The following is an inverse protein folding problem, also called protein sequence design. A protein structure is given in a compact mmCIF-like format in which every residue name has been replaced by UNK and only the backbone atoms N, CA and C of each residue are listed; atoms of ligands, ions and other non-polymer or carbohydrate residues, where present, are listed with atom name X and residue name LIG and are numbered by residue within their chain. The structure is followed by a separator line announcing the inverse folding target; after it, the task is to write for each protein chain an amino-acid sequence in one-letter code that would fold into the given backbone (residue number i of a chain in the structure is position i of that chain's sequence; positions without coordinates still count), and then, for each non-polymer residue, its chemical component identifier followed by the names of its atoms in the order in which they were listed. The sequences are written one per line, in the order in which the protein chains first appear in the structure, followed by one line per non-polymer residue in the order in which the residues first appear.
data_IF_742851330613
#
_entry.id   IF_742851330613
#
_cell.length_a   1.000
_cell.length_b   1.000
_cell.length_c   1.000
_cell.angle_alpha   90.00
_cell.angle_beta   90.00
_cell.angle_gamma   90.00
#
_symmetry.space_group_name_H-M   'P 1'
#
loop_
_entity.id
_entity.type
_entity.pdbx_description
1 polymer ?
#
# COMPACT_ATOMS: atom_id res chain seq x y z
N UNK A 1 14.21 17.40 30.66
CA UNK A 1 13.66 16.89 32.12
C UNK A 1 12.48 16.12 32.25
N UNK A 2 12.09 15.03 32.15
CA UNK A 2 11.10 14.17 31.75
C UNK A 2 9.84 14.68 33.44
N UNK A 3 9.01 15.56 33.25
CA UNK A 3 8.09 15.63 34.56
C UNK A 3 7.66 14.61 34.92
N UNK A 4 7.45 14.00 36.12
CA UNK A 4 6.89 13.83 36.87
C UNK A 4 5.54 13.39 36.95
N UNK A 5 4.96 12.63 35.71
CA UNK A 5 3.69 11.83 36.08
C UNK A 5 3.64 10.41 35.10
N UNK A 6 4.37 9.45 36.30
CA UNK A 6 4.68 8.11 35.31
C UNK A 6 3.34 7.76 34.54
N UNK A 7 2.07 8.27 34.86
CA UNK A 7 0.56 7.96 34.37
C UNK A 7 0.58 8.81 32.70
N UNK A 8 1.30 9.87 32.88
CA UNK A 8 0.86 10.50 31.39
C UNK A 8 2.12 9.69 30.63
N UNK A 9 3.05 9.46 31.26
CA UNK A 9 4.21 8.90 30.20
C UNK A 9 3.72 7.41 29.24
N UNK A 10 2.58 6.22 30.47
CA UNK A 10 2.57 5.35 30.08
C UNK A 10 1.21 5.44 29.29
N UNK A 11 0.01 6.58 29.45
CA UNK A 11 -0.60 6.93 28.41
C UNK A 11 -0.21 7.30 27.23
N UNK A 12 0.71 8.11 27.04
CA UNK A 12 1.03 8.69 25.54
C UNK A 12 1.63 7.49 24.94
N UNK A 13 2.48 6.56 25.52
CA UNK A 13 3.02 4.97 25.41
C UNK A 13 1.85 4.65 24.70
N UNK A 14 1.08 4.02 25.67
CA UNK A 14 0.15 3.13 25.20
C UNK A 14 -0.97 3.89 24.25
N UNK A 15 -1.24 4.79 24.09
CA UNK A 15 -2.22 5.30 23.30
C UNK A 15 -1.27 5.25 21.86
N UNK A 16 0.04 5.65 21.35
CA UNK A 16 0.97 5.28 20.45
C UNK A 16 0.71 3.96 19.60
N UNK A 17 0.75 2.79 20.95
CA UNK A 17 0.68 1.37 21.05
C UNK A 17 -0.67 0.89 20.39
N UNK A 18 -1.64 1.24 21.09
CA UNK A 18 -3.05 1.18 20.34
C UNK A 18 -3.39 1.99 19.33
N UNK A 19 -2.89 3.28 18.63
CA UNK A 19 -3.12 3.58 17.43
C UNK A 19 -2.72 2.40 16.26
N UNK A 20 -1.29 2.28 16.20
CA UNK A 20 -0.83 1.47 15.60
C UNK A 20 -1.44 -0.24 15.63
N UNK A 21 -1.63 -0.86 16.49
CA UNK A 21 -2.48 -1.70 16.56
C UNK A 21 -4.17 -1.39 15.69
N UNK A 22 -4.63 -0.64 16.03
CA UNK A 22 -6.12 -0.29 15.63
C UNK A 22 -5.88 -0.40 14.07
N UNK A 23 -4.64 0.42 13.16
CA UNK A 23 -3.80 0.59 12.10
C UNK A 23 -4.54 -0.89 11.66
N UNK A 24 -3.17 -2.38 12.36
CA UNK A 24 -3.15 -3.37 12.04
C UNK A 24 -4.24 -4.11 11.71
N UNK A 25 -5.31 -3.83 12.91
CA UNK A 25 -6.84 -4.49 12.68
C UNK A 25 -7.58 -3.99 11.29
N UNK A 26 -7.16 -2.83 10.88
CA UNK A 26 -8.06 -2.00 10.12
C UNK A 26 -7.55 -2.86 8.64
N UNK A 27 -6.36 -3.00 8.83
CA UNK A 27 -5.17 -3.45 7.37
C UNK A 27 -6.23 -5.30 7.43
N UNK A 28 -6.41 -5.81 8.56
CA UNK A 28 -6.58 -7.57 8.76
C UNK A 28 -8.05 -7.48 8.31
N UNK A 29 -9.00 -6.43 8.94
CA UNK A 29 -10.93 -6.22 8.74
C UNK A 29 -10.58 -6.32 6.95
N UNK A 30 -9.95 -5.49 6.13
CA UNK A 30 -10.09 -5.16 4.42
C UNK A 30 -9.64 -6.43 3.62
N UNK A 31 -8.30 -7.26 4.62
CA UNK A 31 -7.77 -8.18 3.86
C UNK A 31 -8.89 -9.57 4.03
N UNK A 32 -9.51 -9.49 5.16
CA UNK A 32 -10.55 -10.65 5.02
C UNK A 32 -11.59 -10.13 4.36
N UNK A 33 -12.42 -8.99 4.26
CA UNK A 33 -13.23 -8.84 3.10
C UNK A 33 -12.80 -9.06 1.51
N UNK A 34 -11.70 -8.85 1.37
CA UNK A 34 -10.93 -8.81 -0.02
C UNK A 34 -11.09 -10.44 -0.77
N UNK A 35 -10.79 -11.38 0.54
CA UNK A 35 -10.34 -12.69 0.46
C UNK A 35 -12.05 -13.17 0.43
N UNK A 36 -12.99 -12.65 1.70
CA UNK A 36 -14.49 -12.90 0.87
C UNK A 36 -15.00 -13.08 -0.45
N UNK A 37 -14.50 -11.81 -0.73
CA UNK A 37 -15.11 -11.46 -2.10
C UNK A 37 -14.62 -12.56 -3.22
N UNK A 38 -13.33 -12.89 -2.89
CA UNK A 38 -12.65 -13.67 -4.15
C UNK A 38 -13.31 -15.36 -3.79
N UNK A 39 -13.37 -15.84 -3.03
CA UNK A 39 -13.41 -17.29 -2.34
C UNK A 39 -14.32 -17.76 -1.70
N UNK A 40 -15.22 -16.25 -1.32
CA UNK A 40 -17.26 -16.65 -0.50
C UNK A 40 -16.36 -16.54 0.77
N UNK A 41 -17.38 -16.74 1.99
CA UNK A 41 -17.47 -16.71 3.39
C UNK A 41 -17.05 -17.55 4.25
N UNK A 42 -16.84 -18.97 3.47
CA UNK A 42 -16.55 -19.85 4.20
C UNK A 42 -14.95 -19.89 4.68
N UNK A 43 -14.49 -20.23 5.79
CA UNK A 43 -12.69 -20.31 5.86
C UNK A 43 -12.51 -21.53 5.45
N UNK A 44 -13.23 -22.74 5.56
CA UNK A 44 -13.15 -24.19 5.28
C UNK A 44 -12.63 -24.44 3.67
N UNK A 45 -13.56 -23.59 2.93
CA UNK A 45 -13.35 -23.60 1.17
C UNK A 45 -12.26 -22.44 0.29
N UNK A 46 -11.90 -21.47 1.62
CA UNK A 46 -11.06 -20.28 1.21
C UNK A 46 -9.92 -20.07 1.82
N UNK A 47 -9.11 -20.48 1.58
CA UNK A 47 -7.70 -20.58 2.17
C UNK A 47 -7.24 -19.34 2.20
N UNK A 48 -7.35 -18.11 1.62
CA UNK A 48 -6.81 -17.41 2.13
C UNK A 48 -7.80 -15.94 3.08
N UNK A 49 -8.89 -16.64 3.29
CA UNK A 49 -9.49 -16.08 4.33
C UNK A 49 -9.05 -17.31 5.65
N UNK A 50 -9.02 -18.60 5.40
CA UNK A 50 -8.39 -19.06 6.90
C UNK A 50 -7.02 -18.68 7.11
N UNK A 51 -6.28 -18.08 5.99
CA UNK A 51 -4.80 -17.37 6.53
C UNK A 51 -4.76 -16.28 7.45
N UNK A 52 -5.89 -14.93 6.82
CA UNK A 52 -6.24 -14.18 7.27
C UNK A 52 -6.97 -14.15 9.01
N UNK A 53 -7.74 -15.18 8.88
CA UNK A 53 -8.44 -15.15 10.19
C UNK A 53 -7.36 -15.55 11.20
N UNK A 54 -6.75 -16.67 10.68
CA UNK A 54 -5.10 -17.13 11.79
C UNK A 54 -4.60 -15.97 11.97
N UNK A 55 -3.72 -15.16 11.23
CA UNK A 55 -3.15 -13.71 11.40
C UNK A 55 -4.01 -12.84 12.12
N UNK A 56 -5.15 -12.83 12.62
CA UNK A 56 -6.13 -11.95 13.18
C UNK A 56 -6.32 -12.19 14.25
N UNK A 57 -6.26 -13.36 14.36
CA UNK A 57 -6.26 -14.31 16.17
C UNK A 57 -4.93 -14.35 16.69
N UNK A 58 -4.00 -14.42 16.10
CA UNK A 58 -2.03 -14.06 15.84
C UNK A 58 -2.13 -12.87 17.14
N UNK A 59 -3.11 -11.68 16.15
CA UNK A 59 -2.86 -10.53 17.01
C UNK A 59 -3.75 -9.71 17.73
N UNK A 60 -4.74 -11.11 18.33
CA UNK A 60 -5.50 -10.81 19.25
C UNK A 60 -6.63 -9.81 19.12
N UNK A 61 -7.46 -10.24 17.65
CA UNK A 61 -7.79 -9.42 17.20
C UNK A 61 -9.49 -10.17 17.84
N UNK A 62 -10.47 -9.40 18.69
CA UNK A 62 -12.04 -10.06 18.91
C UNK A 62 -12.46 -10.93 17.81
N UNK A 63 -13.11 -12.29 18.53
CA UNK A 63 -14.02 -12.78 17.55
C UNK A 63 -15.31 -11.68 16.47
N UNK A 64 -15.59 -10.79 17.47
CA UNK A 64 -16.98 -10.40 16.48
C UNK A 64 -16.45 -9.48 16.01
N UNK A 65 -15.07 -8.97 15.62
CA UNK A 65 -14.47 -7.96 14.61
C UNK A 65 -14.23 -8.85 13.72
N UNK A 66 -13.83 -10.07 13.64
CA UNK A 66 -13.49 -11.19 12.53
C UNK A 66 -14.86 -11.10 11.77
N UNK A 67 -15.99 -11.71 12.67
CA UNK A 67 -17.06 -12.22 12.14
C UNK A 67 -17.58 -10.73 11.40
N UNK A 68 -17.63 -9.70 12.02
CA UNK A 68 -18.32 -8.20 11.34
C UNK A 68 -16.99 -7.97 9.84
N UNK A 69 -15.98 -8.07 9.89
CA UNK A 69 -15.42 -8.23 8.36
C UNK A 69 -15.89 -8.96 7.58
N UNK A 70 -16.00 -9.97 7.86
CA UNK A 70 -16.66 -11.24 6.87
C UNK A 70 -17.64 -11.10 6.41
N UNK A 71 -18.57 -10.62 7.54
CA UNK A 71 -19.83 -10.48 7.25
C UNK A 71 -19.97 -9.37 5.98
N UNK A 72 -19.03 -8.00 6.38
CA UNK A 72 -19.04 -6.94 5.41
C UNK A 72 -19.01 -7.02 3.90
N UNK A 73 -17.61 -8.82 3.85
CA UNK A 73 -17.50 -8.84 2.57
C UNK A 73 -18.22 -9.74 2.06
N UNK A 74 -19.27 -10.82 2.59
CA UNK A 74 -19.85 -11.09 2.18
C UNK A 74 -21.19 -10.32 1.81
N UNK A 75 -21.88 -9.19 2.36
CA UNK A 75 -22.76 -8.13 1.65
C UNK A 75 -23.15 -7.96 0.67
N UNK A 76 -24.35 -7.43 -0.20
CA UNK A 76 -24.59 -6.97 -1.15
C UNK A 76 -23.98 -5.38 -1.44
N UNK A 77 -23.87 -5.28 -0.53
CA UNK A 77 -23.15 -3.40 -0.48
C UNK A 77 -21.40 -3.38 0.06
N UNK A 78 -20.54 -4.90 -0.25
CA UNK A 78 -19.68 -4.82 -0.51
C UNK A 78 -18.48 -3.96 -0.78
N UNK A 79 -17.81 -2.48 -0.22
CA UNK A 79 -17.40 -1.84 -1.38
C UNK A 79 -16.37 -2.58 -2.21
N UNK A 80 -16.04 -2.07 -3.47
CA UNK A 80 -15.50 -2.39 -4.13
C UNK A 80 -13.52 -2.71 -4.09
N UNK A 81 -13.39 -3.30 -3.27
CA UNK A 81 -11.77 -3.02 -2.76
C UNK A 81 -11.20 -4.05 -3.84
N UNK A 82 -10.12 -3.13 -4.74
CA UNK A 82 -9.58 -3.79 -5.81
C UNK A 82 -8.41 -3.42 -4.89
N UNK A 83 -7.65 -4.37 -5.33
CA UNK A 83 -5.85 -5.04 -5.44
C UNK A 83 -5.29 -4.39 -6.46
N UNK A 84 -4.65 -3.15 -6.26
CA UNK A 84 -3.61 -2.16 -7.18
C UNK A 84 -2.06 -2.32 -6.20
N UNK A 85 -1.68 -2.24 -7.33
CA UNK A 85 0.00 -2.81 -7.17
C UNK A 85 0.78 -1.65 -7.96
N UNK A 86 1.56 -1.02 -6.93
CA UNK A 86 2.58 0.19 -7.49
C UNK A 86 3.97 -0.20 -7.32
N UNK A 87 4.15 0.34 -8.15
CA UNK A 87 6.06 -0.13 -8.57
C UNK A 87 6.42 1.48 -8.46
N UNK A 88 7.53 1.32 -7.87
CA UNK A 88 8.08 2.46 -8.23
C UNK A 88 9.85 3.04 -7.73
N UNK A 89 10.60 3.57 -7.92
CA UNK A 89 12.24 3.49 -7.66
C UNK A 89 12.24 4.25 -6.56
N UNK A 90 12.89 4.11 -5.46
CA UNK A 90 13.66 4.83 -4.42
C UNK A 90 14.82 5.27 -4.77
N UNK A 91 15.47 6.13 -3.92
CA UNK A 91 16.59 7.23 -3.76
C UNK A 91 17.37 5.68 -4.05
N UNK A 92 18.57 5.99 -4.69
CA UNK A 92 19.75 5.30 -5.66
C UNK A 92 18.85 3.97 -6.37
N UNK A 93 18.05 4.08 -6.61
CA UNK A 93 17.24 3.34 -7.85
C UNK A 93 16.71 1.68 -7.22
N UNK A 94 16.56 1.60 -5.37
CA UNK A 94 16.22 0.68 -5.52
C UNK A 94 14.66 0.61 -5.29
N UNK A 95 14.22 -0.78 -6.81
CA UNK A 95 13.37 -1.03 -6.86
C UNK A 95 11.83 -1.31 -5.39
N UNK A 96 10.61 -0.43 -5.30
CA UNK A 96 9.85 -0.57 -4.49
C UNK A 96 8.56 -0.56 -5.27
N UNK A 97 7.86 -2.09 -4.61
CA UNK A 97 6.29 -2.77 -4.51
C UNK A 97 5.46 -2.02 -3.81
N UNK A 98 4.96 -1.61 -4.04
CA UNK A 98 3.43 -1.32 -2.76
C UNK A 98 2.18 -2.28 -3.27
N UNK A 99 1.95 -3.20 -2.52
CA UNK A 99 0.77 -3.80 -2.61
C UNK A 99 -0.31 -2.78 -1.72
N UNK A 100 -1.72 -2.15 -2.36
CA UNK A 100 -2.53 -1.74 -1.75
C UNK A 100 -3.71 -2.35 -2.02
N UNK A 101 -4.91 -2.10 -0.67
CA UNK A 101 -6.53 -2.56 -1.17
C UNK A 101 -7.11 -1.31 -0.55
N UNK A 102 -7.79 -1.07 -2.11
CA UNK A 102 -8.77 0.57 -2.29
C UNK A 102 -9.71 0.06 -2.85
N UNK A 103 -11.01 0.91 -1.93
CA UNK A 103 -12.41 1.33 -2.49
C UNK A 103 -12.39 2.36 -3.61
N UNK A 104 -11.26 2.98 -3.83
CA UNK A 104 -11.15 3.95 -4.77
C UNK A 104 -9.52 4.22 -5.77
N UNK A 105 -9.64 4.08 -6.63
CA UNK A 105 -8.19 3.93 -7.39
C UNK A 105 -7.69 5.72 -7.13
N UNK A 106 -8.56 6.77 -7.54
CA UNK A 106 -8.70 8.10 -7.42
C UNK A 106 -8.07 8.65 -5.98
N UNK A 107 -8.80 8.03 -5.03
CA UNK A 107 -8.33 8.65 -3.78
C UNK A 107 -6.87 8.34 -3.13
N UNK A 108 -5.98 7.85 -4.05
CA UNK A 108 -4.70 7.99 -3.08
C UNK A 108 -3.91 8.78 -4.38
N UNK A 109 -4.06 9.66 -4.46
CA UNK A 109 -3.14 10.85 -5.17
C UNK A 109 -2.13 11.30 -4.31
N UNK A 110 -1.85 10.60 -3.05
CA UNK A 110 -0.91 11.16 -2.34
C UNK A 110 0.47 10.13 -2.30
N UNK A 111 0.79 9.25 -3.33
CA UNK A 111 1.89 8.26 -3.35
C UNK A 111 2.06 8.71 -4.83
N UNK A 112 3.33 9.68 -5.57
CA UNK A 112 3.58 9.69 -6.78
C UNK A 112 4.39 8.02 -7.79
N UNK A 113 3.47 6.81 -7.54
CA UNK A 113 4.22 6.19 -8.06
C UNK A 113 2.90 5.57 -9.12
N UNK A 114 3.55 4.90 -10.14
CA UNK A 114 3.15 4.57 -11.42
C UNK A 114 2.09 3.26 -11.12
N UNK A 115 0.79 3.28 -11.58
CA UNK A 115 0.15 1.61 -10.61
C UNK A 115 0.15 0.98 -12.45
N UNK A 116 1.23 -0.35 -12.18
CA UNK A 116 1.11 -0.58 -13.06
C UNK A 116 -0.41 -1.57 -13.48
N UNK A 117 -0.77 -1.39 -14.76
CA UNK A 117 -2.26 -1.92 -15.11
C UNK A 117 -1.67 -3.55 -15.50
N UNK A 118 -2.72 -4.69 -15.82
CA UNK A 118 -2.39 -5.97 -15.93
C UNK A 118 -2.41 -5.94 -17.34
N UNK A 119 -1.90 -5.33 -18.61
CA UNK A 119 -1.36 -5.19 -19.52
C UNK A 119 -1.11 -3.64 -20.67
N UNK A 120 -0.17 -3.40 -20.29
CA UNK A 120 0.66 -2.28 -21.30
C UNK A 120 2.15 -2.38 -21.08
N UNK A 121 2.60 -3.08 -22.40
CA UNK A 121 4.13 -3.14 -22.74
C UNK A 121 4.42 -1.90 -23.26
N UNK A 122 4.51 -0.45 -22.26
CA UNK A 122 4.56 0.44 -23.03
C UNK A 122 6.19 0.64 -23.10
N UNK A 123 7.24 1.08 -24.78
CA UNK A 123 8.50 0.64 -24.73
C UNK A 123 9.06 2.05 -23.78
N UNK A 124 10.21 1.68 -23.21
CA UNK A 124 10.45 2.43 -22.26
C UNK A 124 10.67 4.10 -23.20
N UNK A 125 10.91 5.62 -23.15
CA UNK A 125 11.38 6.07 -24.18
C UNK A 125 12.69 6.95 -23.77
N UNK A 126 13.20 6.40 -24.89
CA UNK A 126 14.80 6.40 -25.15
C UNK A 126 15.52 7.64 -25.10
N UNK A 127 16.14 7.78 -24.17
CA UNK A 127 17.02 8.89 -23.89
C UNK A 127 18.00 9.45 -24.82
N UNK A 128 17.69 10.40 -25.27
CA UNK A 128 17.76 11.41 -25.96
C UNK A 128 19.61 11.47 -25.81
N UNK A 129 20.51 11.34 -26.77
CA UNK A 129 21.78 12.15 -26.40
C UNK A 129 21.80 13.19 -27.28
N UNK A 130 21.44 14.18 -26.58
CA UNK A 130 22.16 15.72 -27.04
C UNK A 130 23.11 16.25 -26.45
N UNK A 131 24.68 15.83 -27.46
CA UNK A 131 26.03 15.95 -27.79
C UNK A 131 25.75 17.30 -28.69
N UNK A 132 25.85 18.47 -27.93
CA UNK A 132 25.96 19.76 -28.88
C UNK A 132 27.49 19.57 -27.98
N UNK A 133 28.44 19.94 -29.39
CA UNK A 133 29.93 20.26 -29.09
C UNK A 133 30.23 21.36 -29.90
N UNK A 134 30.31 22.33 -29.31
CA UNK A 134 30.39 23.72 -29.88
C UNK A 134 31.82 24.04 -29.28
N UNK A 135 33.05 23.96 -30.77
CA UNK A 135 34.34 24.45 -30.48
C UNK A 135 35.01 24.51 -32.18
N UNK A 136 35.00 25.65 -32.35
CA UNK A 136 35.93 26.42 -33.99
C UNK A 136 36.09 27.82 -33.60
N UNK A 137 36.07 28.33 -32.97
CA UNK A 137 36.69 29.65 -32.51
C UNK A 137 38.16 29.41 -33.83
N UNK A 138 39.01 29.95 -34.15
CA UNK A 138 40.05 30.76 -34.72
C UNK A 138 40.11 31.76 -36.32
N UNK A 139 39.81 32.91 -36.13
CA UNK A 139 40.78 33.73 -36.52
C UNK A 139 41.58 33.54 -37.93
N UNK A 140 41.87 33.89 -38.73
CA UNK A 140 42.80 34.84 -39.77
C UNK A 140 42.63 35.55 -41.02
N UNK A 141 41.83 36.06 -41.64
CA UNK A 141 43.19 37.29 -42.88
C UNK A 141 42.45 36.95 -43.99
N UNK A 142 41.81 37.98 -44.95
CA UNK A 142 42.82 39.47 -45.33
C UNK A 142 43.25 39.20 -46.15
N UNK A 143 42.59 39.89 -47.61
CA UNK A 143 42.72 39.93 -49.05
C UNK A 143 41.48 39.21 -50.19
#
# INVERSE_FOLDING_TARGET
MAGHSKFANIMHRKGGQDKKRAAQFTKLAREMQAAVKLGGSDPASNPRLFRAIATARGMNMPKDNIQRAIDRGAGANAEALEEVRYEGFGPGGIGVIVESLTDNRNRRNQLRLVPVGPDRRDPLPARRRRRGRDAGSRHRGGR
#
